data_IF_938782938599
#
_entry.id   IF_938782938599
#
_cell.length_a   1.000
_cell.length_b   1.000
_cell.length_c   1.000
_cell.angle_alpha   90.00
_cell.angle_beta   90.00
_cell.angle_gamma   90.00
#
_symmetry.space_group_name_H-M   'P 1'
#
loop_
_entity.id
_entity.type
_entity.pdbx_description
1 polymer ?
#
# COMPACT_ATOMS: atom_id res chain seq x y z
N UNK A 1 24.55 10.97 -13.09
CA UNK A 1 22.54 10.84 -13.27
C UNK A 1 21.85 10.78 -14.26
N UNK A 2 21.79 10.23 -15.61
CA UNK A 2 20.99 9.41 -16.36
C UNK A 2 20.25 7.97 -15.43
N UNK A 3 21.38 7.56 -15.28
CA UNK A 3 20.79 5.98 -14.58
C UNK A 3 19.86 6.60 -13.54
N UNK A 4 19.89 6.81 -12.34
CA UNK A 4 19.59 7.56 -10.95
C UNK A 4 18.09 8.02 -11.54
N UNK A 5 17.74 9.38 -12.62
CA UNK A 5 16.71 9.60 -12.96
C UNK A 5 15.70 8.35 -13.50
N UNK A 6 15.58 7.38 -13.98
CA UNK A 6 15.63 6.40 -14.62
C UNK A 6 14.52 5.18 -13.76
N UNK A 7 15.83 5.18 -12.69
CA UNK A 7 15.48 4.05 -11.39
C UNK A 7 14.16 5.39 -10.70
N UNK A 8 14.62 6.54 -10.49
CA UNK A 8 13.23 7.09 -9.68
C UNK A 8 12.21 7.56 -10.55
N UNK A 9 12.32 7.24 -12.06
CA UNK A 9 10.80 6.99 -12.81
C UNK A 9 10.34 5.27 -12.97
N UNK A 10 11.14 4.55 -12.73
CA UNK A 10 10.50 3.16 -12.07
C UNK A 10 9.64 3.00 -10.55
N UNK A 11 10.49 3.81 -9.56
CA UNK A 11 10.40 3.70 -8.47
C UNK A 11 9.00 5.00 -8.06
N UNK A 12 8.40 5.68 -8.77
CA UNK A 12 7.20 6.60 -9.33
C UNK A 12 6.47 7.35 -7.58
N UNK A 13 7.34 8.14 -7.65
CA UNK A 13 7.28 8.83 -6.37
C UNK A 13 5.98 9.60 -5.96
N UNK A 14 5.47 9.55 -7.01
CA UNK A 14 3.79 10.35 -6.90
C UNK A 14 3.22 9.12 -6.10
N UNK A 15 3.58 8.05 -6.02
CA UNK A 15 2.47 6.92 -5.01
C UNK A 15 3.01 6.75 -3.87
N UNK A 16 4.13 7.87 -3.60
CA UNK A 16 4.73 7.42 -2.65
C UNK A 16 3.53 7.89 -1.15
N UNK A 17 3.26 9.31 -1.45
CA UNK A 17 2.39 9.76 -0.27
C UNK A 17 0.75 8.44 -0.21
N UNK A 18 0.48 7.73 -1.15
CA UNK A 18 -0.50 7.11 -0.69
C UNK A 18 0.15 5.70 0.66
N UNK A 19 0.96 5.43 0.08
CA UNK A 19 1.99 4.14 1.21
C UNK A 19 2.25 4.83 2.63
N UNK A 20 2.78 6.06 2.73
CA UNK A 20 2.70 6.38 3.79
C UNK A 20 1.75 7.17 4.53
N UNK A 21 0.82 7.42 3.35
CA UNK A 21 -0.50 7.80 4.24
C UNK A 21 -0.73 6.76 6.30
N UNK A 22 -1.03 6.05 5.64
CA UNK A 22 -1.35 4.46 6.47
C UNK A 22 -0.36 4.51 7.79
N UNK A 23 0.96 5.21 7.64
CA UNK A 23 1.88 5.10 8.90
C UNK A 23 1.55 6.07 9.53
N UNK A 24 1.52 7.63 8.76
CA UNK A 24 1.44 8.49 9.15
C UNK A 24 0.27 8.68 10.15
N UNK A 25 -1.11 8.36 9.76
CA UNK A 25 -2.55 8.30 10.36
C UNK A 25 -2.27 7.65 11.49
N UNK A 26 -1.85 5.79 10.99
CA UNK A 26 -1.57 4.79 12.36
C UNK A 26 -0.71 5.24 14.14
N UNK A 27 0.42 6.51 13.23
CA UNK A 27 0.96 7.40 14.41
C UNK A 27 0.79 8.61 14.76
N UNK A 28 0.11 8.98 14.28
CA UNK A 28 -0.75 10.35 14.89
C UNK A 28 -1.39 9.91 16.12
N UNK A 29 -2.27 8.78 15.90
CA UNK A 29 -2.94 8.48 17.12
C UNK A 29 -2.15 7.99 18.07
N UNK A 30 -1.16 7.69 18.38
CA UNK A 30 0.15 7.75 19.40
C UNK A 30 0.78 8.53 19.99
N UNK A 31 0.48 9.72 19.19
CA UNK A 31 1.83 11.07 18.98
C UNK A 31 1.96 11.49 20.85
N UNK A 32 0.57 11.81 21.49
CA UNK A 32 0.18 12.39 22.92
C UNK A 32 0.96 11.33 23.59
N UNK A 33 1.50 9.79 23.38
CA UNK A 33 1.40 8.47 23.74
C UNK A 33 3.09 8.94 24.73
N UNK A 34 3.03 8.67 26.13
CA UNK A 34 4.93 8.99 26.93
C UNK A 34 5.50 7.79 26.00
N UNK A 35 5.52 6.84 25.69
CA UNK A 35 6.05 5.79 24.88
C UNK A 35 6.04 5.70 23.75
N UNK A 36 5.95 6.73 22.95
CA UNK A 36 5.89 6.99 21.43
C UNK A 36 7.36 7.33 20.91
N UNK A 37 7.38 6.22 20.00
CA UNK A 37 9.24 6.02 19.53
C UNK A 37 8.81 6.53 18.25
N UNK A 38 9.93 8.13 17.84
CA UNK A 38 10.23 8.47 16.56
C UNK A 38 11.08 7.75 15.78
N UNK A 39 11.94 6.49 16.52
CA UNK A 39 12.70 5.94 15.41
C UNK A 39 11.86 4.89 15.13
N UNK A 40 11.21 4.06 15.58
CA UNK A 40 9.99 3.10 15.35
C UNK A 40 9.12 3.66 14.13
N UNK A 41 9.04 5.14 14.59
CA UNK A 41 8.62 5.78 13.24
C UNK A 41 8.38 5.93 11.98
N UNK A 42 9.92 6.45 11.80
CA UNK A 42 10.70 6.69 10.51
C UNK A 42 11.51 5.19 10.09
N UNK A 43 11.34 4.07 10.56
CA UNK A 43 11.73 2.98 10.71
C UNK A 43 10.94 2.50 9.71
N UNK A 44 9.31 2.47 9.82
CA UNK A 44 7.84 2.32 9.47
C UNK A 44 7.78 2.96 8.49
N UNK A 45 8.42 4.51 7.96
CA UNK A 45 8.42 4.83 6.88
C UNK A 45 8.96 4.78 5.74
N UNK A 46 10.42 4.05 5.64
CA UNK A 46 11.24 3.50 5.06
C UNK A 46 10.95 2.10 4.42
N UNK A 47 10.38 1.21 5.64
CA UNK A 47 9.62 0.13 5.26
C UNK A 47 8.55 0.63 4.23
N UNK A 48 7.65 1.18 4.34
CA UNK A 48 6.20 1.57 3.31
C UNK A 48 6.86 1.74 2.49
N UNK A 49 7.83 2.80 2.82
CA UNK A 49 8.57 3.06 0.71
C UNK A 49 8.97 2.51 0.10
N UNK A 50 9.67 1.37 1.14
CA UNK A 50 10.09 -0.11 0.33
C UNK A 50 9.40 -0.52 -0.34
N UNK A 51 8.68 -1.02 0.59
CA UNK A 51 7.20 -2.30 -0.25
C UNK A 51 6.82 -1.24 -1.46
N UNK A 52 6.03 -0.20 -1.22
CA UNK A 52 6.06 0.90 -2.64
C UNK A 52 6.64 0.94 -3.71
N UNK A 53 8.24 0.69 -3.44
CA UNK A 53 9.16 0.57 -4.51
C UNK A 53 9.25 -0.65 -4.99
N UNK A 54 8.93 -1.90 -4.43
CA UNK A 54 8.90 -3.81 -4.64
C UNK A 54 7.76 -3.20 -5.66
N UNK A 55 6.61 -2.78 -5.52
CA UNK A 55 5.40 -2.87 -6.16
C UNK A 55 5.37 -2.29 -7.12
N UNK A 56 5.77 -1.22 -7.54
CA UNK A 56 6.06 -0.45 -8.61
C UNK A 56 7.00 -0.75 -9.20
N UNK A 57 8.43 -1.63 -9.21
CA UNK A 57 8.78 -2.77 -10.19
C UNK A 57 8.56 -3.75 -10.34
N UNK A 58 7.48 -4.57 -9.86
CA UNK A 58 6.92 -5.81 -9.73
C UNK A 58 5.89 -5.19 -10.80
N UNK A 59 4.93 -4.21 -10.93
CA UNK A 59 4.16 -3.79 -11.53
C UNK A 59 5.26 -3.54 -12.79
N UNK A 60 5.90 -2.80 -13.48
CA UNK A 60 6.91 -2.40 -14.56
C UNK A 60 6.89 -4.06 -14.96
N UNK A 61 7.67 -5.03 -14.14
CA UNK A 61 7.60 -6.24 -14.54
C UNK A 61 6.92 -7.03 -15.01
N UNK A 62 5.89 -7.04 -14.56
CA UNK A 62 4.97 -8.02 -14.63
C UNK A 62 4.23 -7.07 -15.75
N UNK A 63 3.56 -6.99 -15.63
CA UNK A 63 2.44 -5.86 -16.96
C UNK A 63 3.44 -6.08 -17.94
N UNK A 64 4.41 -5.26 -18.18
CA UNK A 64 5.28 -5.55 -19.41
C UNK A 64 5.49 -7.07 -19.97
N UNK A 65 5.93 -7.63 -19.13
CA UNK A 65 6.05 -9.47 -19.65
C UNK A 65 4.72 -9.97 -20.00
N UNK A 66 3.46 -9.38 -19.36
CA UNK A 66 2.09 -9.73 -19.88
C UNK A 66 1.20 -8.89 -21.24
N UNK A 67 2.28 -8.22 -21.74
CA UNK A 67 1.84 -7.47 -22.32
C UNK A 67 0.58 -6.08 -22.33
N UNK A 68 0.08 -6.15 -20.91
CA UNK A 68 -0.40 -5.22 -20.60
C UNK A 68 0.22 -3.50 -20.54
N UNK A 69 1.42 -3.39 -20.60
CA UNK A 69 1.65 -2.09 -20.52
C UNK A 69 2.19 -1.88 -22.14
N UNK A 70 1.10 -1.71 -23.55
CA UNK A 70 1.37 -1.80 -24.91
C UNK A 70 1.18 -0.48 -25.03
N UNK A 71 0.91 -0.01 -26.57
CA UNK A 71 1.04 1.77 -27.18
C UNK A 71 -0.79 1.68 -26.14
N UNK A 72 -1.56 1.01 -26.75
CA UNK A 72 -3.21 1.72 -26.20
C UNK A 72 -3.17 1.66 -24.71
N UNK A 73 -2.07 1.84 -23.94
CA UNK A 73 -2.69 2.10 -22.57
C UNK A 73 -2.86 3.44 -22.45
N UNK A 74 -3.19 4.08 -21.51
CA UNK A 74 -3.58 5.71 -21.42
C UNK A 74 -2.46 6.17 -20.55
N UNK A 75 -1.95 5.70 -19.48
CA UNK A 75 -1.38 5.85 -18.35
C UNK A 75 0.42 6.06 -18.36
N UNK A 76 0.95 7.01 -17.53
CA UNK A 76 2.51 7.20 -17.97
C UNK A 76 3.02 5.74 -18.86
N UNK A 77 3.72 6.20 -19.47
CA UNK A 77 4.81 4.78 -19.92
C UNK A 77 5.44 4.54 -19.21
N UNK A 78 5.77 3.08 -18.92
CA UNK A 78 6.86 2.59 -18.06
C UNK A 78 8.20 2.40 -18.70
N UNK A 79 9.09 2.18 -17.97
CA UNK A 79 10.48 2.19 -18.27
C UNK A 79 11.01 0.70 -18.66
N UNK A 80 10.07 -0.57 -18.14
CA UNK A 80 10.36 -1.33 -19.42
C UNK A 80 10.12 -0.95 -20.72
N UNK A 81 8.55 -0.81 -20.52
CA UNK A 81 7.75 -0.59 -21.83
C UNK A 81 8.89 0.39 -23.19
N UNK A 82 9.10 1.17 -22.33
CA UNK A 82 10.31 2.30 -22.91
C UNK A 82 11.41 1.46 -23.45
N UNK A 83 12.08 0.61 -22.79
CA UNK A 83 13.25 -0.05 -23.30
C UNK A 83 14.53 0.35 -22.45
N UNK A 84 14.05 1.65 -21.00
CA UNK A 84 15.34 1.98 -20.34
C UNK A 84 15.71 1.18 -19.33
N UNK A 85 15.30 0.03 -19.21
CA UNK A 85 15.46 -1.14 -18.00
C UNK A 85 15.31 -2.39 -18.85
N UNK A 86 16.20 -3.27 -18.71
CA UNK A 86 15.73 -4.50 -19.12
C UNK A 86 14.96 -5.56 -18.29
N UNK A 87 14.92 -6.99 -18.37
CA UNK A 87 13.96 -7.48 -17.45
C UNK A 87 14.53 -7.75 -16.71
N UNK A 88 16.06 -8.33 -16.67
CA UNK A 88 17.00 -8.69 -15.78
C UNK A 88 17.19 -7.86 -14.58
N UNK A 89 17.59 -6.60 -15.15
CA UNK A 89 17.87 -5.34 -14.06
C UNK A 89 16.84 -4.56 -13.53
N UNK A 90 15.72 -5.44 -13.89
CA UNK A 90 14.26 -4.58 -13.03
C UNK A 90 13.91 -5.61 -12.21
N UNK A 91 14.15 -7.08 -12.54
CA UNK A 91 13.95 -8.36 -11.42
C UNK A 91 14.96 -7.89 -10.53
N UNK A 92 16.22 -7.91 -10.51
CA UNK A 92 17.30 -7.80 -9.75
C UNK A 92 17.50 -6.56 -8.85
N UNK A 93 16.06 -5.44 -9.67
CA UNK A 93 16.21 -4.36 -8.60
C UNK A 93 15.23 -4.69 -7.49
N UNK A 94 13.93 -5.75 -7.82
CA UNK A 94 13.55 -5.84 -6.94
C UNK A 94 13.33 -7.40 -5.99
N UNK A 95 14.21 -7.70 -6.23
CA UNK A 95 15.27 -8.76 -5.36
C UNK A 95 16.02 -7.78 -3.89
N UNK A 96 16.75 -6.87 -4.74
CA UNK A 96 17.79 -5.95 -3.81
C UNK A 96 16.45 -5.19 -2.80
N UNK A 97 15.37 -4.30 -3.46
CA UNK A 97 14.47 -3.80 -2.78
C UNK A 97 13.51 -4.52 -1.51
N UNK A 98 13.15 -6.10 -2.27
CA UNK A 98 12.99 -6.63 -0.59
C UNK A 98 13.87 -7.31 -0.17
N UNK A 99 15.12 -7.36 -0.13
CA UNK A 99 16.25 -7.45 1.02
C UNK A 99 16.22 -6.51 1.89
N UNK A 100 16.32 -4.94 1.36
CA UNK A 100 16.27 -4.02 2.14
C UNK A 100 15.06 -3.90 2.49
N UNK A 101 14.17 -4.47 2.23
CA UNK A 101 12.81 -4.31 3.32
C UNK A 101 12.56 -5.05 4.18
N UNK A 102 12.86 -6.15 3.84
CA UNK A 102 13.04 -7.06 4.91
C UNK A 102 14.28 -6.78 6.10
N UNK A 103 15.73 -6.63 5.89
CA UNK A 103 15.95 -6.13 6.91
C UNK A 103 15.74 -4.75 7.54
N UNK A 104 14.88 -4.00 7.11
CA UNK A 104 14.14 -3.11 7.72
C UNK A 104 13.00 -3.37 8.56
N UNK A 105 12.49 -4.13 8.32
CA UNK A 105 11.67 -4.91 8.83
C UNK A 105 11.83 -5.77 10.17
N UNK A 106 12.69 -6.23 10.17
CA UNK A 106 13.49 -7.15 10.76
C UNK A 106 14.33 -6.25 12.06
N UNK A 107 15.09 -5.18 11.65
CA UNK A 107 15.27 -4.35 12.95
C UNK A 107 14.24 -3.77 13.59
N UNK A 108 13.18 -3.11 12.93
CA UNK A 108 12.20 -2.76 13.21
C UNK A 108 10.79 -3.64 14.24
N UNK A 109 11.22 -5.06 14.05
CA UNK A 109 10.50 -6.19 14.93
C UNK A 109 11.78 -6.27 15.88
N UNK A 110 12.28 -6.39 15.83
CA UNK A 110 13.67 -6.46 17.08
C UNK A 110 13.92 -5.28 18.36
N UNK A 111 13.73 -3.87 17.76
CA UNK A 111 13.72 -2.89 18.44
C UNK A 111 12.12 -2.71 18.84
N UNK A 112 11.06 -3.02 18.53
CA UNK A 112 9.99 -3.01 19.30
C UNK A 112 9.11 -3.72 19.94
N UNK A 113 10.17 -5.68 19.91
CA UNK A 113 9.62 -6.04 20.16
C UNK A 113 10.10 -7.37 21.49
N UNK A 114 11.44 -6.30 21.66
CA UNK A 114 12.77 -7.06 22.28
C UNK A 114 12.64 -7.76 23.44
N UNK A 115 11.64 -7.24 24.48
CA UNK A 115 11.03 -7.76 25.25
C UNK A 115 9.68 -8.58 25.50
N UNK A 116 8.96 -8.51 24.24
CA UNK A 116 7.45 -9.01 24.39
C UNK A 116 7.93 -10.22 23.54
N UNK A 117 6.22 -11.05 24.06
CA UNK A 117 6.17 -12.03 23.79
C UNK A 117 6.81 -12.65 21.62
N UNK A 118 7.47 -13.93 21.97
CA UNK A 118 7.87 -14.41 20.36
C UNK A 118 6.81 -14.32 19.71
N UNK A 119 5.30 -14.51 19.75
CA UNK A 119 4.32 -14.39 18.91
C UNK A 119 4.27 -13.41 18.29
N UNK A 120 4.59 -11.82 18.82
CA UNK A 120 4.37 -10.90 18.03
C UNK A 120 5.80 -10.93 16.75
N UNK A 121 6.93 -11.50 17.24
CA UNK A 121 7.82 -11.47 16.43
C UNK A 121 7.37 -11.92 15.04
N UNK A 122 7.09 -13.46 15.39
CA UNK A 122 6.85 -14.43 14.58
C UNK A 122 5.26 -13.59 13.70
N UNK A 123 4.32 -12.90 14.09
CA UNK A 123 3.38 -12.29 13.25
C UNK A 123 3.61 -11.54 12.46
N UNK A 124 4.56 -10.68 13.15
CA UNK A 124 5.15 -9.30 12.10
C UNK A 124 6.09 -10.02 10.95
N UNK A 125 7.14 -11.10 11.58
CA UNK A 125 8.15 -11.36 10.46
C UNK A 125 7.14 -12.02 9.17
N UNK A 126 6.03 -12.99 9.88
CA UNK A 126 5.32 -13.73 8.77
C UNK A 126 4.73 -12.76 7.59
N UNK A 127 4.23 -11.52 8.56
CA UNK A 127 3.59 -10.07 7.62
C UNK A 127 4.50 -9.23 6.67
N UNK A 128 5.52 -9.26 7.02
CA UNK A 128 6.53 -8.89 6.34
C UNK A 128 6.73 -9.48 5.65
N UNK A 129 6.63 -11.19 5.19
CA UNK A 129 7.08 -12.04 4.24
C UNK A 129 6.26 -11.72 3.32
N UNK A 130 4.66 -11.97 3.80
CA UNK A 130 3.86 -12.05 3.10
C UNK A 130 3.08 -10.62 2.63
N UNK A 131 3.89 -9.67 3.14
CA UNK A 131 4.17 -7.77 2.16
C UNK A 131 4.99 -8.22 1.06
N UNK A 132 5.56 -8.93 1.23
CA UNK A 132 7.06 -8.57 -0.15
C UNK A 132 6.32 -9.65 -1.51
N UNK A 133 5.43 -10.94 -0.88
CA UNK A 133 4.96 -11.63 -1.38
C UNK A 133 3.85 -11.19 -2.40
N UNK A 134 3.15 -10.15 -1.23
CA UNK A 134 1.96 -9.60 -2.16
C UNK A 134 2.46 -8.51 -3.04
N UNK A 135 3.30 -8.01 -2.83
CA UNK A 135 3.82 -6.53 -3.82
C UNK A 135 4.33 -7.37 -5.27
N UNK A 136 4.91 -8.39 -5.09
CA UNK A 136 5.29 -9.11 -6.13
C UNK A 136 3.70 -9.51 -7.05
N UNK A 137 3.42 -10.39 -6.25
CA UNK A 137 2.32 -11.77 -6.81
C UNK A 137 0.98 -10.54 -7.39
N UNK A 138 1.20 -9.07 -7.51
CA UNK A 138 -0.13 -8.39 -7.62
C UNK A 138 0.35 -8.38 -9.28
N UNK A 139 1.19 -8.69 -10.15
CA UNK A 139 1.48 -8.31 -11.53
C UNK A 139 2.34 -9.71 -11.87
N UNK A 140 3.28 -10.00 -11.25
CA UNK A 140 3.84 -11.61 -11.54
C UNK A 140 3.55 -12.76 -11.54
N UNK A 141 3.74 -13.51 -12.50
CA UNK A 141 3.36 -15.17 -12.10
C UNK A 141 1.68 -15.15 -12.85
N UNK A 142 1.42 -16.35 -13.30
CA UNK A 142 0.59 -16.96 -13.67
C UNK A 142 -0.72 -16.69 -12.93
N UNK A 143 -0.63 -16.78 -11.65
CA UNK A 143 -1.66 -16.39 -10.73
C UNK A 143 -1.97 -15.14 -10.46
N UNK A 144 -1.17 -14.26 -10.97
CA UNK A 144 -1.04 -12.80 -10.50
C UNK A 144 -2.94 -12.29 -10.06
N UNK A 145 -2.91 -11.99 -8.70
CA UNK A 145 -4.02 -11.73 -8.30
C UNK A 145 -4.67 -10.06 -8.34
N UNK A 146 -3.66 -9.27 -9.36
CA UNK A 146 -4.69 -7.96 -9.57
C UNK A 146 -5.10 -8.24 -10.81
N UNK A 147 -4.58 -9.46 -11.45
CA UNK A 147 -5.60 -10.14 -12.64
C UNK A 147 -6.66 -10.84 -12.50
N UNK A 148 -7.36 -10.97 -11.45
CA UNK A 148 -8.17 -12.06 -10.84
C UNK A 148 -9.37 -10.76 -10.22
N UNK A 149 -9.16 -9.54 -10.13
CA UNK A 149 -9.93 -8.53 -9.78
C UNK A 149 -10.19 -8.90 -7.49
N UNK A 150 -8.94 -9.03 -7.21
CA UNK A 150 -8.62 -8.92 -5.60
C UNK A 150 -7.56 -8.23 -5.75
N UNK A 151 -7.29 -7.23 -6.66
CA UNK A 151 -6.49 -5.97 -6.14
C UNK A 151 -7.20 -5.08 -5.49
N UNK A 152 -8.47 -4.77 -5.04
CA UNK A 152 -8.90 -3.82 -4.45
C UNK A 152 -8.71 -4.42 -2.94
N UNK A 153 -9.39 -5.86 -2.77
CA UNK A 153 -9.09 -6.68 -1.07
C UNK A 153 -7.79 -6.38 -0.89
N UNK A 154 -6.54 -6.36 -1.80
CA UNK A 154 -5.54 -6.85 -1.31
C UNK A 154 -4.81 -5.25 -0.92
N UNK A 155 -5.72 -3.96 -1.35
CA UNK A 155 -5.09 -2.36 -1.34
C UNK A 155 -5.92 -2.72 0.07
N UNK A 156 -6.96 -2.54 0.14
CA UNK A 156 -7.36 -2.33 1.53
C UNK A 156 -6.53 -2.98 2.83
N UNK A 157 -6.30 -4.32 2.39
CA UNK A 157 -6.28 -4.48 4.08
C UNK A 157 -4.54 -4.36 3.67
N UNK A 158 -3.77 -3.71 2.96
CA UNK A 158 -1.93 -3.53 2.76
C UNK A 158 -1.91 -2.00 3.32
N UNK A 159 -2.61 -1.24 2.93
CA UNK A 159 -2.68 0.17 3.07
C UNK A 159 -3.87 0.60 3.73
N UNK A 160 -4.34 0.13 4.41
CA UNK A 160 -5.40 0.25 5.45
C UNK A 160 -4.86 -0.51 6.47
N UNK A 161 -4.97 -1.90 6.91
CA UNK A 161 -5.14 -2.68 7.61
C UNK A 161 -3.66 -2.62 8.10
N UNK A 162 -3.01 -3.72 7.56
CA UNK A 162 -1.23 -3.48 7.89
C UNK A 162 -1.14 -1.88 8.31
N UNK A 163 -0.92 -1.20 7.10
CA UNK A 163 -0.20 0.28 7.01
C UNK A 163 -0.85 1.10 8.80
N UNK A 164 -1.72 1.21 9.00
CA UNK A 164 -2.67 1.87 9.77
C UNK A 164 -2.27 0.81 10.96
N UNK A 165 -3.06 -0.29 11.52
CA UNK A 165 -3.33 -0.98 12.30
C UNK A 165 -1.72 -1.82 12.86
N UNK A 166 -1.24 -1.60 11.81
CA UNK A 166 0.57 -2.15 12.41
C UNK A 166 0.83 -1.45 12.64
N UNK A 167 0.70 -0.13 12.26
CA UNK A 167 1.93 1.39 12.67
C UNK A 167 1.19 1.27 14.09
N UNK A 168 -0.02 1.77 14.56
CA UNK A 168 -0.38 2.02 15.43
C UNK A 168 -0.16 0.78 17.04
N UNK A 169 -0.22 -0.68 16.52
CA UNK A 169 0.21 -1.62 17.58
C UNK A 169 1.54 -1.72 17.43
N UNK A 170 2.54 -1.26 16.61
CA UNK A 170 3.93 -1.29 16.81
C UNK A 170 4.65 -0.49 17.84
N UNK A 171 3.90 0.57 18.09
CA UNK A 171 3.89 1.98 18.71
C UNK A 171 3.03 1.55 20.12
N UNK A 172 1.94 0.95 20.49
CA UNK A 172 1.39 0.74 21.58
C UNK A 172 0.97 -0.67 22.25
N UNK A 173 1.48 -1.40 21.22
CA UNK A 173 1.18 -2.99 21.67
C UNK A 173 -0.46 -3.46 22.11
N UNK A 174 -0.88 -2.45 21.26
CA UNK A 174 -2.78 -3.00 21.69
C UNK A 174 -3.26 -2.32 20.42
N UNK A 175 -5.03 -2.52 20.20
CA UNK A 175 -5.74 -2.20 19.23
C UNK A 175 -6.84 -1.08 19.60
N UNK A 176 -6.91 -0.46 19.29
CA UNK A 176 -8.30 0.47 19.10
C UNK A 176 -9.38 0.50 18.13
N UNK A 177 -10.59 0.91 18.51
CA UNK A 177 -11.80 1.25 17.56
C UNK A 177 -11.23 2.12 16.39
N UNK A 178 -10.69 3.72 17.26
CA UNK A 178 -10.84 4.12 16.32
C UNK A 178 -9.19 4.26 15.37
N UNK A 179 -8.29 3.20 16.06
CA UNK A 179 -7.31 2.74 14.47
C UNK A 179 -7.89 2.18 13.44
N UNK A 180 -8.82 1.08 13.54
CA UNK A 180 -9.62 0.18 13.18
C UNK A 180 -10.38 1.16 12.21
N UNK A 181 -11.02 2.09 12.64
CA UNK A 181 -12.10 3.27 11.95
C UNK A 181 -11.45 3.91 10.90
N UNK A 182 -9.96 4.33 11.43
CA UNK A 182 -9.19 4.95 10.47
C UNK A 182 -8.61 4.16 9.16
N UNK A 183 -7.87 2.95 9.77
CA UNK A 183 -7.42 1.94 8.66
C UNK A 183 -8.53 1.74 7.87
N UNK A 184 -9.54 1.58 7.88
CA UNK A 184 -10.97 1.21 6.79
C UNK A 184 -10.55 2.38 6.32
N UNK A 185 -10.80 3.92 6.72
CA UNK A 185 -10.65 5.06 5.71
C UNK A 185 -9.90 5.53 4.99
N UNK A 186 -8.60 4.98 5.41
CA UNK A 186 -7.30 5.22 4.83
C UNK A 186 -7.05 3.71 3.48
N UNK A 187 -7.63 2.33 3.82
CA UNK A 187 -8.00 1.56 3.05
C UNK A 187 -8.93 1.82 2.05
N UNK A 188 -10.23 2.87 2.26
CA UNK A 188 -11.13 2.64 1.10
C UNK A 188 -10.80 4.70 0.08
N UNK A 189 -9.95 4.90 0.57
CA UNK A 189 -8.77 5.77 -0.35
C UNK A 189 -8.04 5.46 -1.07
N UNK A 190 -7.55 4.10 -0.67
CA UNK A 190 -6.50 3.45 -1.23
C UNK A 190 -6.76 2.81 -2.51
N UNK A 191 -7.97 2.41 -2.29
CA UNK A 191 -8.67 1.52 -3.54
C UNK A 191 -9.31 2.23 -3.83
N UNK A 192 -9.62 3.96 -3.71
CA UNK A 192 -10.63 4.77 -4.58
C UNK A 192 -9.30 4.90 -5.83
N UNK A 193 -8.11 5.18 -5.48
CA UNK A 193 -7.07 5.68 -6.08
C UNK A 193 -6.63 4.51 -7.30
N UNK A 194 -6.69 3.19 -6.95
CA UNK A 194 -6.56 1.70 -7.49
C UNK A 194 -7.84 1.94 -8.56
N UNK A 195 -8.60 2.37 -8.35
CA UNK A 195 -9.96 2.14 -8.71
C UNK A 195 -10.35 3.63 -9.82
N UNK A 196 -9.65 4.65 -9.73
CA UNK A 196 -9.51 6.06 -10.37
C UNK A 196 -8.28 4.93 -12.08
N UNK A 197 -7.12 4.69 -11.45
CA UNK A 197 -6.21 3.95 -12.12
C UNK A 197 -6.98 3.00 -13.65
N UNK A 198 -7.55 1.87 -12.68
CA UNK A 198 -8.35 1.01 -13.45
C UNK A 198 -9.68 1.57 -14.26
N UNK A 199 -10.32 2.74 -13.98
CA UNK A 199 -11.40 3.05 -14.84
C UNK A 199 -10.83 3.77 -15.85
N UNK A 200 -9.45 4.27 -15.73
CA UNK A 200 -8.47 5.11 -17.33
C UNK A 200 -8.25 3.72 -17.86
N UNK A 201 -7.33 2.49 -17.41
CA UNK A 201 -7.28 1.94 -18.34
C UNK A 201 -8.44 0.77 -18.70
N UNK A 202 -9.46 0.51 -18.43
CA UNK A 202 -10.42 -0.19 -19.00
C UNK A 202 -10.58 -0.92 -19.45
N UNK A 203 -10.43 0.16 -21.10
CA UNK A 203 -10.09 -0.82 -22.20
C UNK A 203 -9.28 -1.67 -22.62
N UNK A 204 -8.07 -0.83 -22.25
CA UNK A 204 -6.84 -1.77 -22.41
C UNK A 204 -6.81 -3.10 -21.45
N UNK A 205 -7.36 -2.87 -19.87
CA UNK A 205 -7.24 -4.50 -19.45
C UNK A 205 -8.07 -5.12 -19.62
N UNK A 206 -9.70 -5.18 -20.06
CA UNK A 206 -10.01 -5.90 -20.65
C UNK A 206 -9.68 -6.80 -21.85
N UNK A 207 -9.22 -5.76 -22.93
CA UNK A 207 -8.43 -6.03 -24.27
C UNK A 207 -7.30 -7.05 -23.77
N UNK A 208 -6.51 -7.20 -22.46
CA UNK A 208 -5.59 -8.29 -21.99
C UNK A 208 -5.87 -9.16 -21.44
N UNK A 209 -7.12 -9.30 -20.89
CA UNK A 209 -7.97 -10.19 -20.56
C UNK A 209 -7.53 -10.00 -19.06
N UNK A 210 -7.14 -8.80 -18.66
CA UNK A 210 -6.57 -8.06 -16.79
C UNK A 210 -8.15 -8.02 -16.29
N UNK A 211 -8.54 -8.36 -15.33
CA UNK A 211 -10.28 -8.75 -14.79
C UNK A 211 -10.06 -7.78 -13.49
N UNK A 212 -10.21 -6.49 -13.97
CA UNK A 212 -9.97 -5.75 -12.20
C UNK A 212 -11.31 -5.66 -11.59
N UNK A 213 -11.88 -5.15 -10.84
CA UNK A 213 -13.00 -4.85 -10.30
C UNK A 213 -13.77 -3.91 -11.32
N UNK A 214 -13.15 -2.77 -11.78
CA UNK A 214 -13.52 -2.06 -12.76
C UNK A 214 -14.33 -3.05 -14.34
N UNK A 215 -13.78 -3.55 -14.54
CA UNK A 215 -13.51 -4.60 -15.80
C UNK A 215 -15.22 -5.34 -15.66
N UNK A 216 -14.95 -6.07 -14.09
CA UNK A 216 -16.21 -6.66 -14.03
C UNK A 216 -17.18 -5.76 -13.79
N UNK A 217 -17.23 -4.88 -12.96
CA UNK A 217 -18.51 -3.87 -12.63
C UNK A 217 -18.97 -3.36 -14.12
N UNK A 218 -18.34 -2.69 -15.22
CA UNK A 218 -18.41 -1.59 -15.90
C UNK A 218 -18.35 -0.72 -15.92
N UNK A 219 -18.06 0.51 -17.10
CA UNK A 219 -17.99 1.85 -16.49
C UNK A 219 -19.06 2.50 -15.19
N UNK A 220 -19.98 2.21 -15.93
CA UNK A 220 -21.45 3.10 -14.99
C UNK A 220 -21.23 2.81 -13.67
N UNK A 221 -21.13 1.48 -13.30
CA UNK A 221 -20.82 1.06 -11.83
C UNK A 221 -19.64 1.06 -11.14
N UNK A 222 -18.44 1.43 -11.86
CA UNK A 222 -17.25 1.30 -11.47
C UNK A 222 -17.07 2.83 -10.86
N UNK A 223 -18.03 3.62 -11.54
CA UNK A 223 -17.99 5.08 -11.21
C UNK A 223 -19.10 5.26 -9.69
N UNK A 224 -20.22 4.45 -9.95
CA UNK A 224 -20.74 4.56 -8.36
C UNK A 224 -20.16 3.93 -7.42
N UNK A 225 -19.05 2.94 -7.70
CA UNK A 225 -18.16 2.04 -6.78
C UNK A 225 -17.48 3.33 -6.09
N UNK A 226 -16.76 3.88 -6.62
CA UNK A 226 -16.00 5.34 -6.23
C UNK A 226 -16.97 5.72 -5.49
N UNK A 227 -17.74 6.27 -5.70
CA UNK A 227 -18.40 7.13 -5.05
C UNK A 227 -18.69 6.65 -3.50
N UNK A 228 -19.41 5.28 -3.61
CA UNK A 228 -18.86 4.88 -2.49
C UNK A 228 -17.92 4.80 -1.23
N UNK A 229 -16.79 4.36 -2.04
CA UNK A 229 -15.81 4.37 -1.46
C UNK A 229 -15.36 5.33 -0.86
N UNK A 230 -15.30 6.27 -1.37
CA UNK A 230 -14.69 8.12 -1.56
C UNK A 230 -16.02 8.07 0.27
N UNK A 231 -17.28 7.91 0.25
CA UNK A 231 -18.39 8.47 0.54
C UNK A 231 -17.68 7.84 2.43
N UNK A 232 -17.81 6.44 2.50
CA UNK A 232 -17.27 5.75 3.12
C UNK A 232 -16.11 6.20 3.51
N UNK A 233 -14.90 6.54 3.21
CA UNK A 233 -13.72 6.73 3.97
C UNK A 233 -13.65 7.88 4.56
N UNK A 234 -14.37 9.02 4.01
CA UNK A 234 -14.77 10.18 4.66
C UNK A 234 -15.25 10.38 5.61
N UNK A 235 -16.63 9.76 5.99
CA UNK A 235 -18.07 9.20 6.79
C UNK A 235 -16.66 8.50 8.26
N UNK A 236 -15.74 7.60 8.04
CA UNK A 236 -15.08 6.69 8.81
C UNK A 236 -14.50 8.02 9.43
N UNK A 237 -13.46 8.56 9.12
CA UNK A 237 -12.50 9.67 8.83
C UNK A 237 -12.87 10.73 9.62
N UNK A 238 -14.42 11.24 9.47
CA UNK A 238 -14.77 12.36 10.07
C UNK A 238 -15.86 12.10 11.64
N UNK A 239 -16.01 11.04 11.69
CA UNK A 239 -16.51 10.06 12.84
C UNK A 239 -15.83 10.01 13.47
N UNK A 240 -14.32 9.85 13.60
CA UNK A 240 -13.38 9.21 15.02
C UNK A 240 -13.29 10.77 15.15
N UNK A 241 -12.91 11.57 14.11
CA UNK A 241 -12.81 13.03 14.50
C UNK A 241 -13.49 13.77 15.35
N UNK A 242 -14.69 13.80 15.14
CA UNK A 242 -15.98 14.20 15.64
C UNK A 242 -15.73 13.46 17.39
N UNK A 243 -16.18 12.07 17.29
CA UNK A 243 -16.14 11.56 18.50
C UNK A 243 -14.70 11.76 19.44
N UNK A 244 -13.29 11.76 19.02
CA UNK A 244 -12.84 12.46 19.84
C UNK A 244 -12.59 13.73 20.62
N UNK A 245 -13.17 14.75 19.87
CA UNK A 245 -13.77 16.52 20.13
C UNK A 245 -14.39 15.97 21.22
N UNK A 246 -15.77 15.47 20.89
CA UNK A 246 -16.90 15.28 21.75
C UNK A 246 -16.62 14.67 23.09
N UNK A 247 -15.49 13.65 22.70
CA UNK A 247 -14.86 13.18 24.39
C UNK A 247 -14.13 13.93 25.03
N UNK A 248 -13.15 15.16 24.44
CA UNK A 248 -12.36 16.02 24.73
C UNK A 248 -13.27 17.10 25.53
N UNK A 249 -14.29 17.91 25.24
CA UNK A 249 -15.05 18.57 25.43
C UNK A 249 -15.86 18.00 26.76
N UNK A 250 -16.67 16.69 26.61
CA UNK A 250 -17.04 16.03 27.76
C UNK A 250 -16.31 15.82 29.04
N UNK A 251 -15.00 15.57 29.02
CA UNK A 251 -14.43 15.43 30.69
C UNK A 251 -13.84 16.97 31.12
N UNK A 252 -14.21 17.99 30.57
CA UNK A 252 -14.01 19.10 31.08
C UNK A 252 -15.34 20.00 31.46
N UNK A 253 -16.29 19.72 31.30
CA UNK A 253 -17.44 19.84 32.32
C UNK A 253 -18.07 18.97 33.26
#
# INVERSE_FOLDING_TARGET
>A
MQQFKIWLSAARLRTLPLSISGILVGNALCLNQPNFSWVLFVLMLFIAISFQIISNFANDYGDGIKGTDNENRVGPKRVLQQGLLSKEVLKNGIIFMSLVALILACTLIFLAFESQSWLYIIVFIGLSIFSVWAAISYTVGDKAYGYRGLGDLFVLLFFGGVSVLGAYFIQLKTLSFPAFYLALSIGFFSVGVLNLNNMRDQANDAAVGKKTMVVFLGAKRAKMYHIILMVLAIILFVGVFLSNIILFFGYHF
#
